data_IF_340183443313
#
_entry.id   IF_340183443313
#
_cell.length_a   1.000
_cell.length_b   1.000
_cell.length_c   1.000
_cell.angle_alpha   90.00
_cell.angle_beta   90.00
_cell.angle_gamma   90.00
#
_symmetry.space_group_name_H-M   'P 1'
#
loop_
_entity.id
_entity.type
_entity.pdbx_description
1 polymer ?
#
# COMPACT_ATOMS: atom_id res chain seq x y z
N UNK A 1 -31.46 -11.67 -17.03
CA UNK A 1 -30.65 -11.23 -15.89
C UNK A 1 -29.48 -10.53 -16.95
N UNK A 2 -29.13 -9.25 -17.06
CA UNK A 2 -27.74 -8.88 -17.83
C UNK A 2 -26.82 -9.98 -17.41
N UNK A 3 -25.96 -10.31 -18.42
CA UNK A 3 -24.81 -11.02 -17.95
C UNK A 3 -23.74 -9.61 -17.97
N UNK A 4 -22.89 -9.50 -16.44
CA UNK A 4 -21.90 -8.73 -16.28
C UNK A 4 -20.72 -8.92 -16.98
N UNK A 5 -20.46 -8.34 -18.47
CA UNK A 5 -19.10 -8.56 -18.69
C UNK A 5 -18.45 -8.32 -18.52
N UNK A 6 -17.62 -7.03 -17.55
CA UNK A 6 -17.13 -6.26 -17.02
C UNK A 6 -17.29 -6.05 -15.75
N UNK A 7 -15.97 -6.11 -14.14
CA UNK A 7 -16.41 -5.54 -13.03
C UNK A 7 -16.73 -4.05 -13.04
N UNK A 8 -17.66 -3.16 -12.82
CA UNK A 8 -17.86 -1.91 -13.40
C UNK A 8 -17.89 -1.79 -11.42
N UNK A 9 -17.21 -2.00 -10.57
CA UNK A 9 -17.07 -1.25 -9.17
C UNK A 9 -17.01 -0.31 -8.97
N UNK A 10 -17.30 0.95 -8.05
CA UNK A 10 -16.79 2.12 -7.82
C UNK A 10 -15.06 1.92 -7.11
N UNK A 11 -14.15 2.42 -7.82
CA UNK A 11 -13.18 2.37 -7.15
C UNK A 11 -12.69 3.34 -6.20
N UNK A 12 -13.33 4.34 -6.10
CA UNK A 12 -13.17 5.46 -5.34
C UNK A 12 -13.29 5.00 -3.74
N UNK A 13 -13.67 3.72 -3.33
CA UNK A 13 -13.47 3.56 -1.74
C UNK A 13 -12.44 2.25 -1.62
N UNK A 14 -11.75 2.04 -2.84
CA UNK A 14 -10.52 1.43 -2.71
C UNK A 14 -9.47 1.14 -1.55
N UNK A 15 -9.18 2.84 -1.14
CA UNK A 15 -8.45 3.25 -0.19
C UNK A 15 -8.71 3.65 1.06
N UNK A 16 -9.92 3.49 1.06
CA UNK A 16 -10.70 4.19 2.41
C UNK A 16 -10.54 3.25 3.27
N UNK A 17 -9.89 3.19 4.01
CA UNK A 17 -9.50 1.81 5.30
C UNK A 17 -10.48 2.32 6.60
N UNK A 18 -11.09 3.28 6.22
CA UNK A 18 -11.74 3.75 7.37
C UNK A 18 -13.45 3.88 7.41
N UNK A 19 -13.55 3.01 6.34
CA UNK A 19 -15.04 3.31 6.31
C UNK A 19 -16.04 1.94 7.17
N UNK A 20 -14.72 1.65 8.01
CA UNK A 20 -15.43 0.98 9.31
C UNK A 20 -15.15 1.06 10.65
N UNK A 21 -15.31 1.12 11.55
CA UNK A 21 -14.62 1.22 12.80
C UNK A 21 -13.18 -0.12 12.78
N UNK A 22 -12.11 0.36 13.23
CA UNK A 22 -10.97 -0.84 13.34
C UNK A 22 -11.00 -1.77 14.43
N UNK A 23 -10.99 -3.09 14.67
CA UNK A 23 -11.43 -4.11 15.86
C UNK A 23 -9.54 -3.67 16.21
N UNK A 24 -9.56 -3.54 17.48
CA UNK A 24 -8.22 -3.76 17.48
C UNK A 24 -7.74 -5.10 17.66
N UNK A 25 -6.53 -4.90 17.45
CA UNK A 25 -5.89 -6.24 17.19
C UNK A 25 -5.73 -7.68 16.04
N UNK A 26 -7.43 -6.99 15.42
CA UNK A 26 -7.54 -7.80 14.23
C UNK A 26 -7.81 -7.87 13.23
N UNK A 27 -8.67 -6.01 12.86
CA UNK A 27 -8.37 -5.27 11.98
C UNK A 27 -6.82 -4.92 11.14
N UNK A 28 -6.82 -6.08 10.03
CA UNK A 28 -5.56 -6.25 9.19
C UNK A 28 -5.82 -5.73 7.64
N UNK A 29 -5.13 -5.05 6.85
CA UNK A 29 -5.15 -4.45 5.35
C UNK A 29 -4.18 -5.08 4.71
N UNK A 30 -4.03 -5.21 3.52
CA UNK A 30 -3.08 -5.80 2.88
C UNK A 30 -3.66 -6.35 1.76
N UNK A 31 -2.55 -5.92 0.56
CA UNK A 31 -2.51 -5.91 -0.51
C UNK A 31 -1.57 -6.71 -0.41
N UNK A 32 -1.41 -7.75 -2.18
CA UNK A 32 0.31 -7.93 -2.53
C UNK A 32 0.18 -7.82 -4.30
N UNK A 33 1.29 -8.04 -4.79
CA UNK A 33 1.66 -8.42 -6.11
C UNK A 33 2.74 -9.48 -6.31
N UNK A 34 2.30 -10.56 -7.46
CA UNK A 34 3.06 -11.27 -7.69
C UNK A 34 3.63 -11.23 -9.17
N UNK A 35 5.11 -10.99 -9.78
CA UNK A 35 5.42 -11.11 -10.87
C UNK A 35 5.88 -12.14 -11.36
N UNK A 36 5.46 -13.02 -12.15
CA UNK A 36 6.24 -14.02 -12.49
C UNK A 36 6.88 -13.39 -13.61
N UNK A 37 7.89 -14.08 -13.44
CA UNK A 37 9.46 -13.90 -14.31
C UNK A 37 9.68 -15.18 -15.11
N UNK A 38 10.15 -15.46 -16.59
CA UNK A 38 10.10 -16.55 -16.98
C UNK A 38 11.38 -17.36 -16.25
N UNK A 39 11.82 -18.44 -15.77
CA UNK A 39 12.63 -19.11 -15.47
C UNK A 39 13.73 -18.99 -16.95
N UNK A 40 15.12 -18.98 -16.89
CA UNK A 40 16.31 -19.05 -18.35
C UNK A 40 16.53 -20.09 -18.05
N UNK A 41 16.55 -20.92 -17.43
CA UNK A 41 17.23 -22.41 -17.18
C UNK A 41 16.09 -23.36 -17.54
N UNK A 42 14.51 -23.18 -16.98
CA UNK A 42 13.79 -24.36 -17.35
C UNK A 42 12.33 -23.17 -17.73
N UNK A 43 11.74 -23.70 -18.95
CA UNK A 43 10.82 -22.88 -19.36
C UNK A 43 9.44 -23.43 -18.69
N UNK A 44 9.18 -24.52 -17.72
CA UNK A 44 8.05 -25.03 -17.20
C UNK A 44 8.30 -24.47 -16.21
N UNK A 45 9.17 -23.81 -15.57
CA UNK A 45 8.49 -22.58 -14.15
C UNK A 45 8.96 -21.62 -13.95
N UNK A 46 8.37 -20.71 -13.32
CA UNK A 46 8.71 -19.07 -12.91
C UNK A 46 9.33 -18.85 -11.83
N UNK A 47 9.95 -17.81 -12.14
CA UNK A 47 10.48 -16.89 -10.62
C UNK A 47 9.79 -16.09 -10.31
N UNK A 48 9.35 -15.60 -9.15
CA UNK A 48 8.42 -14.85 -8.45
C UNK A 48 9.20 -13.96 -7.75
N UNK A 49 8.61 -12.75 -7.99
CA UNK A 49 8.91 -11.45 -6.88
C UNK A 49 7.24 -11.38 -6.74
N UNK A 50 7.22 -11.84 -4.88
CA UNK A 50 6.43 -11.40 -4.44
C UNK A 50 6.57 -9.91 -3.32
N UNK A 51 5.51 -8.90 -3.54
CA UNK A 51 5.58 -8.03 -2.73
C UNK A 51 4.11 -8.05 -1.54
N UNK A 52 4.70 -7.57 -0.55
CA UNK A 52 3.41 -7.57 0.39
C UNK A 52 3.23 -6.04 1.03
N UNK A 53 2.65 -5.08 0.77
CA UNK A 53 2.17 -4.37 2.00
C UNK A 53 1.06 -4.13 3.23
N UNK A 54 1.08 -4.29 4.10
CA UNK A 54 -0.11 -3.98 4.75
C UNK A 54 0.50 -3.39 5.98
N UNK A 55 -0.57 -3.34 6.96
CA UNK A 55 -0.99 -2.44 7.87
C UNK A 55 -1.88 -3.05 8.99
N UNK A 56 -1.81 -3.28 10.22
CA UNK A 56 -2.50 -3.77 11.22
C UNK A 56 -3.15 -3.33 12.37
N UNK A 57 -4.11 -2.45 12.60
CA UNK A 57 -4.56 -2.25 14.05
C UNK A 57 -4.12 -3.01 15.24
N UNK A 58 -2.47 -2.37 15.62
CA UNK A 58 -2.12 -2.93 16.84
C UNK A 58 -0.78 -2.31 17.36
N UNK A 59 -0.57 -2.42 18.95
CA UNK A 59 0.45 -1.36 19.40
C UNK A 59 1.56 -2.23 18.51
N UNK A 60 2.00 -3.85 18.53
CA UNK A 60 3.60 -4.14 17.82
C UNK A 60 2.93 -5.20 17.07
N UNK A 61 3.66 -5.81 16.17
CA UNK A 61 3.68 -7.15 15.65
C UNK A 61 4.93 -7.30 15.26
N UNK A 62 5.75 -9.18 15.51
CA UNK A 62 6.63 -9.73 15.13
C UNK A 62 6.23 -10.24 13.54
N UNK A 63 7.12 -9.49 12.42
CA UNK A 63 7.55 -10.49 11.30
C UNK A 63 8.82 -10.91 10.80
N UNK A 64 8.99 -11.95 10.19
CA UNK A 64 10.01 -12.51 9.92
C UNK A 64 11.12 -11.98 11.19
N UNK A 65 11.14 -12.56 12.56
CA UNK A 65 12.15 -11.72 13.54
C UNK A 65 12.18 -10.05 14.09
N UNK A 66 11.49 -9.07 12.87
CA UNK A 66 11.61 -8.20 12.85
C UNK A 66 10.35 -7.68 13.66
N UNK A 67 10.44 -6.41 14.83
CA UNK A 67 9.24 -6.02 15.60
C UNK A 67 9.05 -4.30 14.79
N UNK A 68 7.98 -4.68 14.07
CA UNK A 68 7.19 -3.47 13.91
C UNK A 68 6.02 -2.94 14.87
N UNK A 69 6.38 -1.43 15.17
CA UNK A 69 5.38 -0.62 15.88
C UNK A 69 5.05 0.43 15.19
N UNK A 70 3.91 0.66 14.84
CA UNK A 70 3.82 1.71 13.93
C UNK A 70 3.96 3.04 14.50
N UNK A 71 4.02 3.26 15.54
CA UNK A 71 4.69 4.78 16.54
C UNK A 71 3.43 5.63 16.21
N UNK A 72 2.32 5.44 15.61
CA UNK A 72 0.84 5.99 15.89
C UNK A 72 -0.02 5.21 14.69
N UNK A 73 -1.34 5.32 15.25
CA UNK A 73 -2.53 4.88 14.69
C UNK A 73 -2.83 5.40 13.28
N UNK A 74 -3.50 5.27 12.29
CA UNK A 74 -3.83 5.57 11.08
C UNK A 74 -4.71 6.67 11.21
N UNK A 75 -4.39 8.01 10.85
CA UNK A 75 -4.94 9.26 11.00
C UNK A 75 -5.54 9.85 9.76
N UNK A 76 -6.83 10.36 10.02
CA UNK A 76 -7.21 11.36 8.57
C UNK A 76 -7.29 12.86 9.08
N UNK A 77 -7.04 13.75 8.46
CA UNK A 77 -7.18 14.90 8.49
C UNK A 77 -8.61 15.80 7.98
N UNK A 78 -8.32 17.23 8.09
CA UNK A 78 -9.98 17.73 7.76
C UNK A 78 -10.58 17.42 6.15
N UNK A 79 -9.97 17.95 5.68
CA UNK A 79 -9.54 17.06 4.12
C UNK A 79 -9.98 16.13 3.02
N UNK A 80 -9.90 14.91 4.46
CA UNK A 80 -10.43 13.18 4.21
C UNK A 80 -8.97 12.78 3.45
N UNK A 81 -7.45 13.48 3.85
CA UNK A 81 -6.57 12.50 3.57
C UNK A 81 -5.87 11.66 4.55
N UNK A 82 -5.13 10.31 4.06
CA UNK A 82 -4.82 9.63 5.46
C UNK A 82 -3.77 9.46 5.72
N UNK A 83 -3.23 9.16 6.58
CA UNK A 83 -1.51 8.40 6.80
C UNK A 83 -2.04 7.23 7.43
N UNK A 84 -0.98 6.08 6.86
CA UNK A 84 -1.52 4.97 7.37
C UNK A 84 0.02 4.31 7.36
N UNK A 85 0.37 4.20 8.77
CA UNK A 85 1.14 3.58 8.93
C UNK A 85 1.16 1.94 8.54
N UNK A 86 2.89 1.44 8.25
CA UNK A 86 2.70 0.02 7.55
C UNK A 86 4.06 -0.50 7.73
N UNK A 87 4.11 -1.48 6.90
CA UNK A 87 5.29 -2.30 5.94
C UNK A 87 5.46 -2.86 4.78
N UNK A 88 6.13 -2.76 4.05
CA UNK A 88 6.68 -2.84 2.59
C UNK A 88 7.71 -5.01 2.72
N UNK A 89 7.11 -5.98 2.79
CA UNK A 89 7.49 -6.85 2.55
C UNK A 89 7.93 -7.37 1.21
N UNK A 90 9.18 -7.77 1.04
CA UNK A 90 9.37 -8.68 -0.33
C UNK A 90 10.36 -10.51 -0.53
N UNK A 91 9.90 -11.38 -0.99
CA UNK A 91 10.10 -12.47 -1.25
C UNK A 91 10.31 -12.25 -2.65
N UNK A 92 11.81 -13.49 -2.88
CA UNK A 92 12.08 -13.86 -4.55
C UNK A 92 12.10 -15.30 -4.64
N UNK A 93 11.45 -16.16 -5.48
CA UNK A 93 11.57 -17.04 -5.55
C UNK A 93 12.12 -16.98 -6.96
N UNK A 94 13.64 -18.06 -6.78
CA UNK A 94 14.51 -18.07 -7.79
C UNK A 94 13.90 -19.71 -8.89
N UNK A 95 12.72 -19.96 -8.94
CA UNK A 95 12.33 -21.50 -9.42
C UNK A 95 12.72 -22.65 -8.56
N UNK A 96 13.60 -22.66 -7.67
CA UNK A 96 14.33 -23.69 -6.45
C UNK A 96 14.21 -23.50 -5.72
N UNK A 97 13.92 -22.64 -4.84
CA UNK A 97 14.29 -21.69 -3.81
C UNK A 97 13.81 -20.59 -3.50
N UNK A 98 12.76 -20.23 -2.08
CA UNK A 98 12.49 -18.84 -1.65
C UNK A 98 13.46 -18.26 -0.68
N UNK A 99 13.76 -17.16 -1.13
CA UNK A 99 14.82 -16.03 -0.35
C UNK A 99 13.85 -15.27 0.16
N UNK A 100 14.22 -15.02 1.70
CA UNK A 100 12.84 -14.57 2.67
C UNK A 100 14.55 -13.82 3.77
N UNK A 101 14.07 -12.36 4.13
CA UNK A 101 13.31 -11.40 3.34
C UNK A 101 14.24 -10.92 2.48
N UNK A 102 13.61 -10.76 0.97
CA UNK A 102 14.49 -9.60 0.32
C UNK A 102 14.45 -8.34 0.75
N UNK A 103 13.27 -7.94 0.99
CA UNK A 103 12.96 -6.86 2.18
C UNK A 103 11.92 -6.74 2.84
N UNK A 104 12.48 -6.20 3.99
CA UNK A 104 11.52 -5.72 5.08
C UNK A 104 11.90 -3.65 5.26
N UNK A 105 10.97 -3.19 5.30
CA UNK A 105 10.77 -2.13 5.39
C UNK A 105 9.23 -1.25 5.49
N UNK A 106 9.55 -0.63 7.48
CA UNK A 106 8.90 0.48 8.09
C UNK A 106 8.17 1.29 6.96
N UNK A 107 7.23 1.59 6.57
CA UNK A 107 7.00 2.45 5.49
C UNK A 107 5.57 3.47 5.99
N UNK A 108 5.18 4.75 5.87
CA UNK A 108 4.04 5.47 6.04
C UNK A 108 3.57 5.19 4.25
N UNK A 109 2.24 5.31 4.66
CA UNK A 109 1.18 6.25 3.04
C UNK A 109 0.65 7.03 3.38
N UNK A 110 0.35 8.18 2.63
CA UNK A 110 0.14 9.21 2.55
C UNK A 110 -1.15 9.31 1.37
N UNK A 111 -1.93 8.87 1.55
CA UNK A 111 -3.40 8.81 0.00
C UNK A 111 -4.32 9.95 0.44
N UNK A 112 -4.26 10.70 -0.56
CA UNK A 112 -5.34 11.99 -0.95
C UNK A 112 -6.36 11.20 -2.39
N UNK A 113 -7.40 11.88 -2.30
CA UNK A 113 -8.16 11.81 -2.46
C UNK A 113 -7.95 13.22 -3.75
N UNK A 114 -8.90 13.41 -5.29
CA UNK A 114 -9.20 13.99 -6.28
C UNK A 114 -9.86 15.69 -5.71
N UNK A 115 -10.41 15.56 -4.38
CA UNK A 115 -10.39 16.54 -3.71
C UNK A 115 -9.81 17.45 -2.68
N UNK A 116 -9.11 16.91 -1.96
CA UNK A 116 -8.17 17.69 -1.29
C UNK A 116 -7.20 18.64 -1.95
N UNK A 117 -6.57 19.29 -0.64
CA UNK A 117 -5.78 20.85 -1.28
C UNK A 117 -4.33 20.24 -2.01
N UNK A 118 -3.85 19.19 -1.16
CA UNK A 118 -2.92 18.28 -1.86
C UNK A 118 -2.42 17.75 -3.24
N UNK A 119 -3.98 17.76 -4.05
CA UNK A 119 -3.93 16.78 -5.58
C UNK A 119 -3.11 18.20 -6.13
N UNK A 120 -2.42 17.48 -7.13
CA UNK A 120 -1.79 18.38 -8.08
C UNK A 120 -2.68 18.74 -9.27
N UNK A 121 -2.74 19.82 -9.43
CA UNK A 121 -3.49 20.94 -10.40
C UNK A 121 -3.79 20.33 -11.78
N UNK A 122 -2.36 19.43 -12.32
CA UNK A 122 -2.55 19.10 -13.52
C UNK A 122 -3.10 17.42 -13.92
N UNK A 123 -3.80 17.11 -12.85
CA UNK A 123 -4.01 15.63 -12.76
C UNK A 123 -5.82 15.56 -13.66
N UNK A 124 -6.11 14.51 -14.07
CA UNK A 124 -7.43 14.00 -14.27
C UNK A 124 -8.30 13.52 -13.14
N UNK A 125 -9.48 14.75 -12.49
CA UNK A 125 -9.97 14.48 -11.41
C UNK A 125 -10.64 13.26 -11.28
N UNK A 126 -9.81 11.95 -10.85
CA UNK A 126 -10.63 10.77 -10.77
C UNK A 126 -9.55 10.00 -9.65
N UNK A 127 -9.96 9.66 -8.74
CA UNK A 127 -9.29 8.56 -8.03
C UNK A 127 -8.86 9.32 -6.56
N UNK A 128 -7.53 8.24 -5.90
CA UNK A 128 -6.59 8.41 -5.25
C UNK A 128 -4.98 8.69 -5.37
N UNK A 129 -4.58 9.13 -4.70
CA UNK A 129 -2.93 9.34 -4.69
C UNK A 129 -2.30 8.92 -3.89
N UNK A 130 -1.23 7.78 -3.69
CA UNK A 130 -0.25 7.04 -2.74
C UNK A 130 1.08 8.20 -2.49
N UNK A 131 1.44 8.63 -1.48
CA UNK A 131 2.26 8.98 -1.40
C UNK A 131 3.48 8.36 -0.03
N UNK A 132 4.61 7.94 -0.05
CA UNK A 132 5.26 7.59 0.91
C UNK A 132 5.81 8.73 1.63
N UNK A 133 5.53 8.62 2.74
CA UNK A 133 5.90 9.54 3.71
C UNK A 133 6.84 9.43 5.10
N UNK A 134 7.12 9.81 5.71
CA UNK A 134 8.17 9.43 6.85
C UNK A 134 7.69 10.59 7.56
N UNK A 135 6.53 11.70 7.94
CA UNK A 135 6.07 12.52 8.44
C UNK A 135 5.43 11.36 9.89
N UNK A 136 5.98 11.80 11.05
CA UNK A 136 5.04 11.02 12.04
C UNK A 136 4.42 11.79 12.52
N UNK A 137 3.47 12.88 12.11
CA UNK A 137 2.79 14.02 12.60
C UNK A 137 1.58 14.42 11.48
N UNK A 138 1.77 13.76 10.56
CA UNK A 138 0.71 14.08 8.87
C UNK A 138 1.04 14.07 7.46
N UNK A 139 0.21 14.50 6.83
CA UNK A 139 0.45 14.42 5.59
C UNK A 139 1.66 15.37 5.09
N UNK A 140 2.85 15.48 4.63
CA UNK A 140 3.51 16.50 3.82
C UNK A 140 2.98 17.09 3.52
N UNK A 141 4.04 18.85 3.62
CA UNK A 141 3.47 19.79 3.07
C UNK A 141 3.40 19.30 1.74
N UNK A 142 2.75 20.16 0.46
CA UNK A 142 2.53 20.18 -0.88
C UNK A 142 3.52 20.51 -1.52
N UNK A 143 4.96 21.24 -1.12
CA UNK A 143 6.23 20.63 -1.92
C UNK A 143 6.94 19.82 -1.09
N UNK A 144 6.83 18.93 -0.04
CA UNK A 144 7.74 17.83 -0.02
C UNK A 144 6.95 16.77 -0.52
N UNK A 145 5.90 16.47 -1.35
CA UNK A 145 5.03 15.51 -1.95
C UNK A 145 5.52 15.04 -3.01
N UNK A 146 5.97 16.21 -4.05
CA UNK A 146 6.56 16.65 -4.96
C UNK A 146 7.70 15.73 -5.01
N UNK A 147 8.83 15.79 -4.46
CA UNK A 147 10.12 14.87 -4.42
C UNK A 147 10.14 13.56 -3.93
N UNK A 148 8.93 13.00 -3.20
CA UNK A 148 8.82 11.53 -3.21
C UNK A 148 8.20 11.11 -4.12
N UNK A 149 8.82 9.97 -4.95
CA UNK A 149 8.72 9.16 -6.06
C UNK A 149 6.96 8.48 -5.66
N UNK A 150 6.64 8.37 -6.95
CA UNK A 150 5.45 7.80 -6.99
C UNK A 150 5.48 6.16 -7.04
N UNK A 151 4.11 5.33 -6.10
CA UNK A 151 3.90 4.70 -6.12
C UNK A 151 2.59 4.63 -6.11
N UNK A 152 2.29 5.11 -7.72
CA UNK A 152 0.77 4.70 -8.75
C UNK A 152 0.54 3.54 -8.93
N UNK A 153 0.06 2.81 -8.03
CA UNK A 153 -0.46 1.15 -8.26
C UNK A 153 -2.53 1.66 -8.71
N UNK A 154 -2.33 1.05 -9.81
CA UNK A 154 -3.50 1.35 -10.37
C UNK A 154 -4.02 2.56 -11.30
N UNK A 155 -3.94 3.40 -12.36
CA UNK A 155 -5.21 3.68 -12.99
C UNK A 155 -5.17 2.98 -14.38
#
# INVERSE_FOLDING_TARGET
MEKMEKFVGDLSLLWRLDVMPPIPRLSWWWYWVIMFVPDPDDPKRSRQLMILWSTKETPAIRVNGHWWKPGSRMSIDEDGGHVIPGMVCAWWYDGKRMFEPLVIRECRMALVNDKHPLWPADGNRRGYRCYRTDSRRGLLSGDEAREQGFLALLD
#
